data_IF_257272861389
#
_entry.id   IF_257272861389
#
_cell.length_a   1.000
_cell.length_b   1.000
_cell.length_c   1.000
_cell.angle_alpha   90.00
_cell.angle_beta   90.00
_cell.angle_gamma   90.00
#
_symmetry.space_group_name_H-M   'P 1'
#
loop_
_entity.id
_entity.type
_entity.pdbx_description
1 polymer ?
#
# COMPACT_ATOMS: atom_id res chain seq x y z
N UNK A 1 -4.31 -23.57 -46.98
CA UNK A 1 -4.33 -22.29 -46.79
C UNK A 1 -5.49 -22.76 -45.73
N UNK A 2 -7.01 -22.57 -45.95
CA UNK A 2 -7.97 -22.90 -45.42
C UNK A 2 -8.16 -23.38 -44.31
N UNK A 3 -7.22 -24.71 -43.42
CA UNK A 3 -6.93 -24.78 -42.06
C UNK A 3 -5.80 -23.51 -41.19
N UNK A 4 -5.56 -22.76 -41.72
CA UNK A 4 -4.40 -21.73 -41.04
C UNK A 4 -5.24 -20.87 -40.97
N UNK A 5 -6.60 -20.54 -42.00
CA UNK A 5 -6.75 -19.12 -41.65
C UNK A 5 -8.19 -19.69 -40.45
N UNK A 6 -8.84 -20.90 -40.32
CA UNK A 6 -9.47 -21.20 -39.18
C UNK A 6 -8.49 -21.08 -38.02
N UNK A 7 -7.64 -21.51 -38.04
CA UNK A 7 -6.61 -21.32 -36.85
C UNK A 7 -6.18 -20.06 -36.46
N UNK A 8 -5.90 -19.17 -37.25
CA UNK A 8 -5.88 -17.75 -37.16
C UNK A 8 -6.90 -17.07 -36.36
N UNK A 9 -7.94 -17.37 -36.85
CA UNK A 9 -9.63 -17.00 -36.36
C UNK A 9 -9.49 -17.30 -34.77
N UNK A 10 -9.43 -18.72 -34.57
CA UNK A 10 -9.61 -19.03 -33.14
C UNK A 10 -8.47 -18.76 -32.65
N UNK A 11 -7.14 -18.39 -32.47
CA UNK A 11 -6.01 -17.35 -32.31
C UNK A 11 -6.71 -16.07 -31.86
N UNK A 12 -7.43 -15.66 -32.65
CA UNK A 12 -7.59 -14.15 -32.35
C UNK A 12 -8.99 -13.78 -31.16
N UNK A 13 -10.05 -14.97 -31.29
CA UNK A 13 -11.09 -15.01 -30.77
C UNK A 13 -10.56 -14.95 -29.22
N UNK A 14 -8.88 -16.38 -28.73
CA UNK A 14 -8.40 -16.64 -27.55
C UNK A 14 -7.90 -15.41 -27.48
N UNK A 15 -6.99 -14.77 -28.33
CA UNK A 15 -6.42 -13.21 -27.58
C UNK A 15 -7.57 -11.92 -27.61
N UNK A 16 -8.70 -12.14 -27.88
CA UNK A 16 -9.72 -11.05 -27.79
C UNK A 16 -10.27 -11.20 -26.22
N UNK A 17 -10.42 -12.88 -25.64
CA UNK A 17 -11.01 -13.11 -25.00
C UNK A 17 -9.48 -12.95 -23.52
N UNK A 18 -8.48 -12.87 -23.93
CA UNK A 18 -7.35 -12.50 -22.89
C UNK A 18 -7.44 -11.09 -22.99
N UNK A 19 -7.60 -10.41 -23.46
CA UNK A 19 -7.60 -9.02 -23.33
C UNK A 19 -8.63 -8.71 -22.57
N UNK A 20 -10.02 -8.94 -22.78
CA UNK A 20 -11.40 -8.54 -22.02
C UNK A 20 -10.50 -9.16 -20.38
N UNK A 21 -10.12 -10.57 -20.30
CA UNK A 21 -9.46 -10.74 -18.95
C UNK A 21 -8.36 -9.38 -18.50
N UNK A 22 -7.49 -9.08 -19.53
CA UNK A 22 -6.91 -8.16 -18.60
C UNK A 22 -7.54 -7.06 -18.17
N UNK A 23 -8.20 -6.63 -19.18
CA UNK A 23 -8.55 -4.96 -19.02
C UNK A 23 -9.79 -5.48 -17.08
N UNK A 24 -10.61 -6.68 -17.08
CA UNK A 24 -10.73 -6.73 -15.72
C UNK A 24 -9.96 -6.92 -14.71
N UNK A 25 -9.17 -7.84 -14.94
CA UNK A 25 -7.95 -7.60 -13.80
C UNK A 25 -7.39 -6.42 -13.16
N UNK A 26 -7.03 -5.46 -14.38
CA UNK A 26 -6.60 -4.17 -14.34
C UNK A 26 -7.34 -2.84 -13.79
N UNK A 27 -8.61 -3.02 -14.16
CA UNK A 27 -9.98 -2.14 -13.06
C UNK A 27 -9.98 -2.85 -11.59
N UNK A 28 -10.10 -4.20 -11.66
CA UNK A 28 -10.18 -4.60 -10.27
C UNK A 28 -8.68 -4.48 -9.35
N UNK A 29 -7.04 -4.02 -10.17
CA UNK A 29 -6.07 -3.91 -9.74
C UNK A 29 -6.28 -2.14 -8.98
N UNK A 30 -6.84 -1.68 -10.12
CA UNK A 30 -7.36 0.03 -9.66
C UNK A 30 -7.98 0.10 -8.70
N UNK A 31 -9.15 -0.50 -8.33
CA UNK A 31 -10.26 -0.20 -7.38
C UNK A 31 -9.20 -0.93 -5.74
N UNK A 32 -8.53 -2.03 -5.38
CA UNK A 32 -7.58 -2.18 -4.97
C UNK A 32 -6.27 -1.34 -4.39
N UNK A 33 -6.14 -0.59 -5.52
CA UNK A 33 -5.18 0.79 -5.06
C UNK A 33 -5.95 1.47 -4.42
N UNK A 34 -6.98 2.21 -4.98
CA UNK A 34 -7.78 3.28 -4.60
C UNK A 34 -7.86 2.56 -2.88
N UNK A 35 -8.83 1.74 -2.28
CA UNK A 35 -8.82 1.19 -1.57
C UNK A 35 -7.95 1.35 -0.56
N UNK A 36 -6.49 0.73 -1.10
CA UNK A 36 -5.39 1.34 -0.24
C UNK A 36 -4.96 2.66 -0.24
N UNK A 37 -4.96 3.46 -0.83
CA UNK A 37 -4.93 5.02 -0.41
C UNK A 37 -5.91 5.50 0.39
N UNK A 38 -6.84 4.95 0.21
CA UNK A 38 -8.18 5.23 1.45
C UNK A 38 -7.91 4.76 2.74
N UNK A 39 -7.27 3.99 3.20
CA UNK A 39 -6.70 2.96 4.06
C UNK A 39 -5.53 3.44 4.46
N UNK A 40 -4.51 3.99 3.73
CA UNK A 40 -3.38 5.23 3.70
C UNK A 40 -3.50 6.64 4.74
N UNK A 41 -5.05 6.94 3.91
CA UNK A 41 -5.47 8.54 4.67
C UNK A 41 -5.85 8.43 5.64
N UNK A 42 -6.79 6.91 6.24
CA UNK A 42 -7.44 6.66 7.23
C UNK A 42 -6.36 7.27 8.92
N UNK A 43 -5.28 5.66 8.32
CA UNK A 43 -4.14 5.70 9.02
C UNK A 43 -3.66 6.99 9.33
N UNK A 44 -3.25 8.12 8.11
CA UNK A 44 -2.92 9.20 8.94
C UNK A 44 -3.60 9.92 9.63
N UNK A 45 -4.90 10.04 9.56
CA UNK A 45 -5.31 10.73 10.61
C UNK A 45 -5.46 10.07 11.79
N UNK A 46 -5.57 8.54 12.31
CA UNK A 46 -5.15 8.03 13.13
C UNK A 46 -4.10 7.93 13.78
N UNK A 47 -2.96 8.63 13.07
CA UNK A 47 -1.56 8.89 13.67
C UNK A 47 -1.90 10.10 13.70
N UNK A 48 -2.28 11.16 13.83
CA UNK A 48 -2.33 12.39 13.84
C UNK A 48 -3.48 12.71 15.41
N UNK A 49 -4.61 11.38 15.13
CA UNK A 49 -5.01 11.50 16.89
C UNK A 49 -4.51 11.23 18.08
N UNK A 50 -3.29 9.88 17.84
CA UNK A 50 -2.34 9.84 18.60
C UNK A 50 -1.55 10.57 18.88
N UNK A 51 -1.48 11.33 17.92
CA UNK A 51 -0.28 12.55 18.10
C UNK A 51 -1.00 13.40 19.05
N UNK A 52 -2.41 13.79 19.18
CA UNK A 52 -2.83 14.79 19.68
C UNK A 52 -2.86 14.35 21.50
N UNK A 53 -3.09 12.90 21.56
CA UNK A 53 -3.20 12.28 22.80
C UNK A 53 -1.99 12.53 23.65
N UNK A 54 -0.82 11.62 22.89
CA UNK A 54 0.37 11.84 23.41
C UNK A 54 0.77 13.35 23.64
N UNK A 55 0.53 14.32 22.71
CA UNK A 55 0.75 15.86 23.63
C UNK A 55 0.35 16.18 24.94
N UNK A 56 -0.94 15.95 25.17
CA UNK A 56 -1.74 16.14 26.19
C UNK A 56 -1.03 15.27 27.55
N UNK A 57 -0.64 13.99 26.87
CA UNK A 57 0.18 12.84 28.05
C UNK A 57 1.52 14.07 28.65
N UNK A 58 2.23 14.37 27.40
CA UNK A 58 3.21 15.45 27.77
C UNK A 58 2.84 16.65 28.30
N UNK A 59 1.66 16.98 28.51
CA UNK A 59 1.29 18.49 29.21
C UNK A 59 1.03 17.98 30.85
N UNK A 60 0.57 17.28 30.80
CA UNK A 60 -0.26 16.42 32.29
C UNK A 60 1.47 16.05 32.50
N UNK A 61 2.27 15.56 32.60
CA UNK A 61 3.74 15.09 32.82
C UNK A 61 4.29 16.48 32.96
N UNK A 62 4.26 17.38 32.55
CA UNK A 62 5.02 18.78 32.70
C UNK A 62 3.84 19.55 34.53
N UNK A 63 2.70 19.22 34.45
CA UNK A 63 1.95 19.68 35.61
C UNK A 63 2.10 18.98 36.80
N UNK A 64 2.60 17.05 36.24
CA UNK A 64 2.63 16.40 37.76
C UNK A 64 4.11 17.26 38.38
N UNK A 65 5.13 17.02 36.87
CA UNK A 65 6.51 17.45 37.62
C UNK A 65 6.65 18.97 38.76
N UNK A 66 5.86 20.16 38.35
CA UNK A 66 5.36 20.79 39.05
C UNK A 66 4.48 20.84 40.46
N UNK A 67 3.41 19.75 40.73
CA UNK A 67 3.19 19.60 41.95
C UNK A 67 4.00 18.85 42.98
N UNK A 68 5.10 17.92 42.29
CA UNK A 68 6.00 16.94 42.82
C UNK A 68 6.80 18.48 43.61
N UNK A 69 7.46 19.08 42.52
CA UNK A 69 8.58 20.28 43.21
C UNK A 69 7.32 21.05 44.10
N UNK A 70 6.47 21.47 44.17
CA UNK A 70 5.66 21.96 45.76
C UNK A 70 5.37 20.96 46.64
N UNK A 71 5.45 19.49 46.52
CA UNK A 71 5.18 19.25 47.42
C UNK A 71 6.52 18.76 48.42
N UNK A 72 8.10 18.72 47.16
CA UNK A 72 9.14 18.62 47.66
C UNK A 72 9.63 19.91 48.76
N UNK A 73 9.07 20.93 48.44
CA UNK A 73 9.03 22.19 49.14
C UNK A 73 8.20 22.68 50.61
N UNK A 74 7.14 21.39 50.49
CA UNK A 74 6.48 21.58 51.48
C UNK A 74 7.16 20.57 52.35
N UNK A 75 7.82 19.13 52.06
CA UNK A 75 8.58 18.14 52.74
C UNK A 75 9.58 19.12 53.73
N UNK A 76 10.13 19.98 52.76
CA UNK A 76 11.66 20.38 53.17
C UNK A 76 11.13 21.77 54.09
N UNK A 77 9.80 22.43 54.27
CA UNK A 77 9.57 23.23 54.88
C UNK A 77 9.08 22.45 56.35
N UNK A 78 8.64 21.60 55.93
CA UNK A 78 7.97 20.49 57.36
C UNK A 78 9.15 20.14 57.93
N UNK A 79 10.59 19.46 57.26
CA UNK A 79 11.50 19.13 57.81
C UNK A 79 12.16 20.16 58.64
N UNK A 80 12.45 21.60 58.39
CA UNK A 80 12.96 22.76 58.93
C UNK A 80 12.22 22.86 60.17
N UNK A 81 10.59 23.03 59.78
CA UNK A 81 9.87 23.27 61.19
C UNK A 81 9.76 22.46 62.10
N UNK A 82 9.70 21.19 61.95
CA UNK A 82 10.29 20.01 62.91
C UNK A 82 11.45 19.81 63.71
N UNK A 83 12.60 20.34 62.74
CA UNK A 83 13.75 20.31 63.23
C UNK A 83 13.82 21.92 64.47
N UNK A 84 13.64 22.58 64.52
CA UNK A 84 13.19 24.01 64.76
C UNK A 84 12.58 23.55 66.29
N UNK A 85 11.43 22.36 66.62
CA UNK A 85 10.24 22.19 67.42
C UNK A 85 11.50 21.27 68.28
N UNK A 86 12.05 20.28 67.72
CA UNK A 86 12.95 19.38 68.24
C UNK A 86 14.26 20.33 69.44
N UNK A 87 14.71 21.13 68.79
CA UNK A 87 15.34 22.47 69.50
C UNK A 87 14.79 22.92 70.40
N UNK A 88 13.60 23.59 70.31
CA UNK A 88 13.04 24.13 71.05
C UNK A 88 12.37 23.07 72.30
N UNK A 89 12.00 21.77 72.07
CA UNK A 89 11.57 21.06 73.07
C UNK A 89 13.08 20.66 73.97
N UNK A 90 14.13 20.49 73.43
CA UNK A 90 15.26 20.42 74.01
C UNK A 90 15.67 21.36 74.89
N UNK A 91 15.68 22.59 74.93
CA UNK A 91 15.25 23.61 75.55
C UNK A 91 14.26 23.74 76.59
N UNK A 92 12.84 23.18 76.39
CA UNK A 92 12.15 23.01 77.28
C UNK A 92 12.67 21.68 78.22
N UNK A 93 13.86 21.03 78.38
CA UNK A 93 14.04 19.92 79.21
C UNK A 93 12.98 18.70 79.01
N UNK A 94 12.92 18.39 80.93
CA UNK A 94 12.24 17.58 80.93
C UNK A 94 10.68 17.87 80.49
N UNK A 95 10.02 18.88 80.75
CA UNK A 95 8.64 19.34 80.28
C UNK A 95 8.60 19.12 78.75
N UNK A 96 9.75 19.06 77.75
CA UNK A 96 9.70 19.06 76.37
C UNK A 96 9.69 17.66 75.66
N UNK A 97 10.16 16.83 76.15
CA UNK A 97 10.47 14.99 76.11
C UNK A 97 9.63 14.34 75.24
N UNK A 98 8.15 14.83 75.53
CA UNK A 98 7.33 14.31 74.28
C UNK A 98 6.90 14.95 73.56
N UNK A 99 7.39 15.94 73.51
CA UNK A 99 7.32 17.10 71.86
C UNK A 99 8.37 17.09 71.33
N UNK A 100 9.43 17.06 71.67
CA UNK A 100 10.51 16.36 70.83
C UNK A 100 10.23 14.89 70.36
N UNK A 101 9.79 13.89 71.01
CA UNK A 101 9.49 12.77 69.90
C UNK A 101 8.54 12.91 69.31
N UNK A 102 7.43 13.93 69.04
CA UNK A 102 6.61 14.31 68.24
C UNK A 102 7.38 14.65 67.09
N UNK A 103 8.11 15.88 67.63
CA UNK A 103 8.68 16.32 66.23
C UNK A 103 9.89 16.03 65.34
N UNK A 104 10.78 14.59 66.25
CA UNK A 104 11.58 13.95 65.25
C UNK A 104 10.58 12.96 64.84
N UNK A 105 9.79 12.31 65.08
CA UNK A 105 8.69 11.79 63.99
C UNK A 105 7.90 12.61 63.31
N UNK A 106 7.55 13.72 63.08
CA UNK A 106 7.60 14.76 61.42
C UNK A 106 8.73 14.79 60.61
N UNK A 107 9.45 15.47 61.72
CA UNK A 107 10.86 15.14 60.45
C UNK A 107 11.18 13.80 60.02
N UNK A 108 11.14 12.68 60.47
CA UNK A 108 10.90 11.51 59.60
C UNK A 108 10.09 11.27 58.90
N UNK A 109 8.39 11.80 58.71
CA UNK A 109 7.53 11.47 57.72
C UNK A 109 7.96 12.68 56.38
N UNK A 110 8.83 13.85 57.41
CA UNK A 110 8.75 14.84 55.95
C UNK A 110 10.24 14.42 55.24
N UNK A 111 11.07 13.88 55.76
CA UNK A 111 12.45 13.25 55.07
C UNK A 111 11.76 12.04 53.99
N UNK A 112 10.98 11.14 54.23
CA UNK A 112 10.25 10.12 53.68
C UNK A 112 9.50 10.39 52.89
N UNK A 113 8.38 11.72 52.91
CA UNK A 113 7.89 12.25 51.98
C UNK A 113 8.97 12.71 50.60
N UNK A 114 9.97 13.48 50.92
CA UNK A 114 10.66 14.20 50.25
C UNK A 114 11.15 12.88 49.11
N UNK A 115 11.82 11.60 49.62
CA UNK A 115 12.47 10.89 48.88
C UNK A 115 11.12 10.24 48.02
N UNK A 116 10.00 9.85 48.48
CA UNK A 116 8.72 9.55 47.76
C UNK A 116 8.79 10.64 46.56
N UNK A 117 8.90 11.83 46.76
CA UNK A 117 8.54 12.49 45.61
C UNK A 117 9.50 12.73 44.64
N UNK A 118 10.93 12.00 44.52
CA UNK A 118 11.84 12.25 43.87
C UNK A 118 12.07 10.77 43.51
N UNK A 119 11.40 10.04 44.00
CA UNK A 119 11.50 8.49 42.74
C UNK A 119 10.35 8.91 41.84
N UNK A 120 9.25 9.35 42.35
CA UNK A 120 7.68 10.34 41.34
C UNK A 120 8.63 10.55 40.43
N UNK A 121 9.47 11.78 40.85
CA UNK A 121 10.04 12.59 39.50
C UNK A 121 10.90 12.11 38.49
N UNK A 122 11.57 10.98 39.23
CA UNK A 122 12.31 9.98 38.27
C UNK A 122 11.34 9.19 36.96
N UNK A 123 10.30 8.55 37.78
CA UNK A 123 9.22 8.23 37.05
C UNK A 123 8.91 8.94 35.65
N UNK A 124 8.46 10.46 35.95
CA UNK A 124 7.97 11.33 35.17
C UNK A 124 8.87 12.28 34.39
N UNK A 125 10.37 11.88 34.41
CA UNK A 125 10.95 12.24 34.01
C UNK A 125 11.01 11.16 32.62
N UNK A 126 10.82 9.88 33.06
CA UNK A 126 11.11 8.73 32.11
C UNK A 126 9.96 8.68 30.72
N UNK A 127 8.96 8.98 31.35
CA UNK A 127 7.34 9.27 31.16
C UNK A 127 7.53 9.99 29.89
N UNK A 128 7.99 11.37 30.18
CA UNK A 128 8.36 12.67 29.30
C UNK A 128 9.43 12.11 28.15
N UNK A 129 10.13 11.89 28.80
CA UNK A 129 11.18 10.95 27.66
C UNK A 129 10.46 9.62 26.86
N UNK A 130 9.92 9.08 27.11
CA UNK A 130 9.01 7.56 25.76
C UNK A 130 7.71 8.54 25.30
N UNK A 131 7.43 9.98 25.81
CA UNK A 131 6.09 10.77 25.10
C UNK A 131 7.11 11.25 23.91
N UNK A 132 7.98 11.92 23.96
CA UNK A 132 8.99 12.77 23.17
C UNK A 132 9.50 11.93 22.33
N UNK A 133 9.53 10.47 22.50
CA UNK A 133 10.08 9.20 21.09
C UNK A 133 8.94 9.10 21.01
N UNK A 134 8.12 8.75 21.39
CA UNK A 134 6.90 8.40 20.59
C UNK A 134 6.03 9.81 19.33
N UNK A 135 5.96 10.90 19.97
CA UNK A 135 5.97 11.78 18.74
C UNK A 135 6.82 11.67 17.68
N UNK A 136 8.00 11.67 18.13
CA UNK A 136 9.50 11.35 16.85
C UNK A 136 8.85 10.33 15.84
N UNK A 137 8.22 9.11 16.52
CA UNK A 137 7.54 8.27 15.52
C UNK A 137 6.73 8.36 14.71
N UNK A 138 6.08 9.05 15.40
CA UNK A 138 4.55 9.60 14.42
C UNK A 138 4.48 10.58 13.28
N UNK A 139 5.45 11.92 13.30
CA UNK A 139 6.30 12.24 12.73
C UNK A 139 6.50 11.36 11.43
N UNK A 140 7.72 10.31 12.11
CA UNK A 140 8.24 9.19 10.75
C UNK A 140 7.26 8.16 10.41
N UNK A 141 6.22 8.17 10.89
CA UNK A 141 5.08 7.36 10.34
C UNK A 141 4.19 8.39 9.31
N UNK A 142 3.84 9.16 9.58
CA UNK A 142 3.32 10.80 8.83
C UNK A 142 4.23 10.54 7.21
N UNK A 143 5.60 10.92 7.16
CA UNK A 143 6.08 10.86 6.07
C UNK A 143 5.79 9.58 5.12
N UNK A 144 6.09 8.35 6.47
CA UNK A 144 6.27 7.16 5.55
C UNK A 144 4.93 6.80 5.31
N UNK A 145 3.89 7.02 5.61
CA UNK A 145 2.28 6.89 5.25
C UNK A 145 2.03 7.99 3.59
N UNK A 146 2.54 9.14 3.84
CA UNK A 146 2.61 10.00 2.39
C UNK A 146 3.25 9.08 1.29
N UNK A 147 4.17 8.61 1.71
CA UNK A 147 5.49 7.99 0.40
C UNK A 147 4.73 7.00 -0.01
N UNK A 148 4.08 6.01 1.12
CA UNK A 148 3.03 5.16 0.33
C UNK A 148 2.13 5.21 -0.19
N UNK A 149 1.43 6.45 -0.04
CA UNK A 149 0.31 7.03 -0.66
C UNK A 149 0.80 7.47 -2.15
N UNK A 150 1.84 7.94 -2.19
CA UNK A 150 2.48 8.50 -3.81
C UNK A 150 3.02 7.16 -4.55
N UNK A 151 3.63 6.01 -3.97
CA UNK A 151 3.97 4.70 -4.31
C UNK A 151 2.58 4.19 -5.31
N UNK A 152 1.49 4.30 -4.08
CA UNK A 152 0.44 3.49 -4.46
C UNK A 152 -0.30 4.19 -5.92
N UNK A 153 -0.35 6.18 -6.13
CA UNK A 153 -0.77 6.61 -6.94
C UNK A 153 0.40 6.46 -8.16
N UNK A 154 1.12 6.23 -8.39
CA UNK A 154 1.78 5.68 -9.11
C UNK A 154 1.95 4.35 -9.81
N UNK A 155 1.21 3.92 -8.80
CA UNK A 155 1.08 2.45 -9.11
C UNK A 155 -0.80 2.03 -9.58
N UNK A 156 -1.14 3.14 -9.63
CA UNK A 156 -2.23 3.88 -10.78
C UNK A 156 -2.14 3.46 -12.13
N UNK A 157 -0.80 3.30 -12.82
CA UNK A 157 -0.35 2.37 -14.51
C UNK A 157 -1.91 2.20 -15.47
N UNK A 158 -3.11 1.39 -14.34
CA UNK A 158 -4.45 0.83 -14.95
C UNK A 158 -4.82 1.78 -15.98
N UNK A 159 -4.57 3.27 -16.02
CA UNK A 159 -4.85 3.94 -17.40
C UNK A 159 -3.70 3.84 -18.67
N UNK A 160 -2.41 3.45 -18.13
CA UNK A 160 -1.80 2.55 -19.68
C UNK A 160 -2.13 1.72 -19.79
N UNK A 161 -2.30 0.62 -18.70
CA UNK A 161 -2.65 -0.73 -19.26
C UNK A 161 -3.61 -0.87 -20.06
N UNK A 162 -5.31 0.32 -19.50
CA UNK A 162 -6.21 0.57 -20.97
C UNK A 162 -5.92 0.95 -21.64
N UNK A 163 -4.88 1.34 -22.07
CA UNK A 163 -4.81 2.53 -23.35
C UNK A 163 -3.90 1.39 -24.08
N UNK A 164 -3.22 0.82 -23.86
CA UNK A 164 -2.60 -0.77 -24.48
C UNK A 164 -3.14 -1.84 -24.54
N UNK A 165 -4.58 -1.90 -23.90
CA UNK A 165 -5.97 -3.22 -23.83
C UNK A 165 -6.89 -2.66 -25.30
N UNK A 166 -6.88 -1.01 -25.16
CA UNK A 166 -7.63 -0.49 -26.21
C UNK A 166 -6.89 -0.51 -27.78
N UNK A 167 -5.44 -0.25 -27.62
CA UNK A 167 -4.73 -0.39 -28.77
C UNK A 167 -4.66 -1.74 -29.48
N UNK A 168 -4.13 -2.60 -28.51
CA UNK A 168 -4.20 -4.01 -28.49
C UNK A 168 -5.76 -4.54 -29.59
N UNK A 169 -7.31 -4.32 -28.87
CA UNK A 169 -8.10 -4.47 -29.52
C UNK A 169 -8.53 -4.10 -30.76
N UNK A 170 -7.86 -2.68 -31.03
CA UNK A 170 -7.99 -1.97 -32.38
C UNK A 170 -6.93 -2.93 -33.61
N UNK A 171 -5.92 -3.50 -33.10
CA UNK A 171 -5.02 -4.30 -33.87
C UNK A 171 -5.60 -5.62 -34.28
N UNK A 172 -6.41 -6.18 -32.89
CA UNK A 172 -7.05 -7.86 -33.43
C UNK A 172 -8.42 -7.21 -33.96
N UNK A 173 -9.25 -6.24 -34.36
CA UNK A 173 -9.96 -6.35 -35.11
C UNK A 173 -9.53 -6.07 -36.69
N UNK A 174 -8.43 -5.38 -37.17
CA UNK A 174 -7.25 -5.04 -37.84
C UNK A 174 -7.01 -6.38 -38.76
N UNK A 175 -6.78 -7.38 -37.46
CA UNK A 175 -6.17 -8.65 -38.08
C UNK A 175 -7.09 -9.25 -38.25
N UNK A 176 -8.63 -9.29 -37.78
CA UNK A 176 -9.46 -10.01 -38.34
C UNK A 176 -10.19 -9.52 -39.65
N UNK A 177 -10.50 -8.10 -39.65
CA UNK A 177 -10.65 -8.04 -41.32
C UNK A 177 -9.54 -9.05 -42.12
N UNK A 178 -8.13 -8.65 -41.79
CA UNK A 178 -7.30 -8.70 -43.02
C UNK A 178 -7.38 -10.53 -43.09
N UNK A 179 -7.69 -10.99 -42.05
CA UNK A 179 -7.90 -12.81 -42.02
C UNK A 179 -9.08 -13.20 -42.30
N UNK A 180 -10.24 -12.31 -42.84
CA UNK A 180 -11.32 -12.75 -43.53
C UNK A 180 -11.54 -12.10 -45.16
N UNK A 181 -9.99 -11.29 -45.22
CA UNK A 181 -9.78 -11.09 -46.94
C UNK A 181 -8.56 -11.75 -47.36
N UNK A 182 -8.45 -12.45 -46.76
CA UNK A 182 -7.27 -13.86 -47.49
C UNK A 182 -8.05 -14.67 -47.29
N UNK A 183 -9.07 -14.77 -46.59
CA UNK A 183 -10.31 -16.63 -46.51
C UNK A 183 -11.09 -16.42 -48.26
N UNK A 184 -11.37 -14.39 -47.98
CA UNK A 184 -12.34 -14.50 -49.89
C UNK A 184 -11.00 -14.93 -50.42
N UNK A 185 -9.45 -14.17 -50.66
CA UNK A 185 -8.90 -14.58 -51.87
C UNK A 185 -8.53 -16.05 -51.76
N UNK A 186 -8.28 -16.97 -50.96
CA UNK A 186 -8.13 -18.05 -50.78
C UNK A 186 -9.23 -18.61 -51.74
N UNK A 187 -10.37 -18.54 -51.46
CA UNK A 187 -11.39 -19.11 -52.26
C UNK A 187 -11.19 -18.76 -53.68
N UNK A 188 -11.33 -17.45 -54.07
CA UNK A 188 -11.34 -17.31 -55.41
C UNK A 188 -9.92 -17.96 -55.96
N UNK A 189 -8.73 -17.92 -55.12
CA UNK A 189 -8.19 -18.41 -56.41
C UNK A 189 -7.99 -20.14 -55.87
N UNK A 190 -9.14 -21.04 -55.32
CA UNK A 190 -9.30 -22.51 -55.32
C UNK A 190 -9.99 -22.50 -56.60
N UNK A 191 -11.16 -21.39 -57.01
CA UNK A 191 -12.14 -21.98 -57.82
C UNK A 191 -11.28 -21.55 -58.92
N UNK A 192 -10.53 -20.52 -59.10
CA UNK A 192 -9.09 -20.09 -60.39
C UNK A 192 -8.51 -21.58 -60.65
N UNK A 193 -8.37 -22.40 -60.17
CA UNK A 193 -7.21 -23.64 -59.42
C UNK A 193 -8.33 -24.62 -60.53
N UNK A 194 -9.17 -24.95 -59.95
CA UNK A 194 -10.43 -25.90 -60.63
C UNK A 194 -10.40 -25.10 -61.91
N UNK A 195 -10.52 -24.12 -62.76
CA UNK A 195 -10.79 -24.15 -64.04
C UNK A 195 -9.31 -23.98 -64.72
N UNK A 196 -8.30 -23.79 -64.09
CA UNK A 196 -7.17 -24.16 -64.80
C UNK A 196 -7.25 -25.57 -64.79
N UNK A 197 -7.54 -26.50 -64.28
CA UNK A 197 -7.47 -27.82 -64.10
C UNK A 197 -7.92 -28.63 -65.17
N UNK A 198 -9.32 -28.05 -65.21
CA UNK A 198 -10.47 -28.23 -66.17
C UNK A 198 -9.71 -28.13 -67.61
N UNK A 199 -9.21 -26.66 -67.79
CA UNK A 199 -8.84 -26.16 -69.06
C UNK A 199 -7.77 -27.06 -69.49
N UNK A 200 -6.75 -27.55 -69.11
CA UNK A 200 -5.80 -28.49 -68.73
C UNK A 200 -6.40 -29.55 -69.19
N UNK A 201 -7.72 -30.48 -68.41
CA UNK A 201 -8.02 -31.47 -69.23
C UNK A 201 -8.71 -31.66 -70.56
N UNK A 202 -9.22 -30.45 -70.97
CA UNK A 202 -9.88 -30.29 -72.39
C UNK A 202 -8.52 -29.89 -73.37
N UNK A 203 -6.88 -29.27 -73.25
CA UNK A 203 -6.44 -29.33 -73.48
C UNK A 203 -5.54 -30.60 -73.55
N UNK A 204 -5.83 -31.62 -72.70
CA UNK A 204 -5.07 -32.77 -73.34
C UNK A 204 -6.08 -34.09 -74.11
N UNK A 205 -7.34 -33.58 -73.97
CA UNK A 205 -8.28 -34.34 -74.88
C UNK A 205 -7.95 -33.78 -76.66
N UNK A 206 -8.07 -32.10 -76.59
CA UNK A 206 -7.70 -31.72 -77.96
C UNK A 206 -6.18 -32.08 -78.34
N UNK A 207 -5.51 -32.07 -77.57
CA UNK A 207 -3.63 -32.95 -77.84
C UNK A 207 -3.88 -34.39 -78.47
N UNK A 208 -4.93 -35.31 -77.66
CA UNK A 208 -4.65 -36.60 -78.00
C UNK A 208 -5.54 -36.64 -79.19
N UNK A 209 -6.58 -36.32 -79.52
CA UNK A 209 -7.02 -35.70 -80.88
C UNK A 209 -6.30 -35.18 -82.33
N UNK A 210 -5.91 -34.30 -81.90
CA UNK A 210 -4.43 -33.99 -82.71
C UNK A 210 -3.65 -34.95 -83.59
N UNK A 211 -3.28 -35.58 -82.24
CA UNK A 211 -1.84 -36.64 -82.48
C UNK A 211 -2.63 -37.82 -83.13
N UNK A 212 -3.93 -38.09 -82.88
CA UNK A 212 -4.85 -39.32 -83.76
C UNK A 212 -4.88 -39.42 -84.78
N UNK A 213 -5.55 -37.71 -85.29
CA UNK A 213 -5.91 -37.36 -87.05
C UNK A 213 -4.70 -37.29 -87.55
N UNK A 214 -3.66 -37.03 -87.07
CA UNK A 214 -1.92 -36.35 -87.91
C UNK A 214 -1.44 -37.77 -87.81
N UNK A 215 -1.86 -38.96 -87.12
CA UNK A 215 -1.34 -40.37 -87.76
C UNK A 215 -2.24 -41.00 -89.02
N UNK A 216 -3.18 -40.84 -88.58
CA UNK A 216 -4.32 -41.12 -89.27
C UNK A 216 -4.16 -40.71 -91.38
N UNK A 217 -3.42 -38.84 -91.05
CA UNK A 217 -3.12 -38.38 -92.31
C UNK A 217 -1.92 -39.00 -92.61
N UNK A 218 -0.53 -39.35 -91.77
CA UNK A 218 0.83 -40.16 -92.10
C UNK A 218 0.16 -41.80 -92.77
N UNK A 219 -1.10 -42.23 -92.62
CA UNK A 219 -1.29 -43.52 -93.17
C UNK A 219 -1.36 -43.76 -94.76
N UNK A 220 -2.47 -42.26 -95.37
CA UNK A 220 -2.71 -41.71 -96.70
C UNK A 220 -1.67 -41.80 -97.10
#
# INVERSE_FOLDING_TARGET
MVKNIQNINNRLKILNSSTEKVMEEAEAGNITVNQNINVMKDIAVFSQTVGSSVKTLEEDAKEIAQILNLINGVAEQTNLLALNATIEAARAGEAGKGFAAVAEEIRKLAEQSRKATDNIKILIEKTQGNTTNAVKLMDNAEIEITKGIEVSEKTSSSQQIGATIQELSAVVEEFAAGTQEAASATEQQSQGTRQIVSAIGNISIASKDLASLTKEFKTN
#
